data_IF_528301764238
#
_entry.id   IF_528301764238
#
_cell.length_a   1.000
_cell.length_b   1.000
_cell.length_c   1.000
_cell.angle_alpha   90.00
_cell.angle_beta   90.00
_cell.angle_gamma   90.00
#
_symmetry.space_group_name_H-M   'P 1'
#
loop_
_entity.id
_entity.type
_entity.pdbx_description
1 polymer ?
#
# COMPACT_ATOMS: atom_id res chain seq x y z
N UNK A 1 -3.21 16.82 1.15
CA UNK A 1 -2.43 18.31 1.64
C UNK A 1 -1.92 18.65 2.60
N UNK A 2 -2.76 18.11 3.98
CA UNK A 2 -2.39 18.43 5.60
C UNK A 2 -1.20 17.79 5.93
N UNK A 3 -1.32 16.41 5.26
CA UNK A 3 0.33 15.85 5.56
C UNK A 3 1.44 16.81 5.21
N UNK A 4 1.33 16.96 3.95
CA UNK A 4 2.79 17.52 3.57
C UNK A 4 3.02 19.11 4.31
N UNK A 5 1.84 19.28 4.55
CA UNK A 5 1.95 20.72 5.63
C UNK A 5 2.58 20.51 7.03
N UNK A 6 2.38 19.69 7.24
CA UNK A 6 2.85 19.30 8.54
C UNK A 6 4.00 18.54 8.64
N UNK A 7 4.51 18.04 7.08
CA UNK A 7 5.85 17.76 7.58
C UNK A 7 6.67 18.87 6.63
N UNK A 8 6.40 19.69 6.13
CA UNK A 8 7.22 21.25 6.19
C UNK A 8 7.30 22.13 7.11
N UNK A 9 6.34 22.06 7.91
CA UNK A 9 5.90 22.54 9.47
C UNK A 9 7.16 22.06 10.64
N UNK A 10 7.51 20.69 10.46
CA UNK A 10 8.43 20.36 11.09
C UNK A 10 9.91 20.56 10.59
N UNK A 11 10.34 20.36 9.25
CA UNK A 11 11.40 21.02 8.62
C UNK A 11 11.63 22.33 9.03
N UNK A 12 10.67 23.25 9.36
CA UNK A 12 11.06 24.33 9.59
C UNK A 12 11.31 24.61 10.84
N UNK A 13 10.61 24.07 11.52
CA UNK A 13 11.03 24.17 13.13
C UNK A 13 11.20 22.73 13.76
N UNK A 14 12.11 21.76 13.82
CA UNK A 14 12.45 20.43 14.18
C UNK A 14 12.12 20.47 15.54
N UNK A 15 12.31 21.44 16.15
CA UNK A 15 12.24 21.37 18.04
C UNK A 15 10.61 21.12 18.25
N UNK A 16 9.69 21.89 17.40
CA UNK A 16 8.59 21.90 17.88
C UNK A 16 7.72 20.20 18.43
N UNK A 17 7.74 19.78 19.47
CA UNK A 17 7.43 18.77 20.00
C UNK A 17 5.91 18.38 19.50
N UNK A 18 5.35 19.58 20.14
CA UNK A 18 3.96 19.56 19.44
C UNK A 18 3.25 19.17 18.14
N UNK A 19 4.27 19.58 17.07
CA UNK A 19 3.78 19.22 15.69
C UNK A 19 4.07 18.21 15.13
N UNK A 20 5.25 17.68 16.15
CA UNK A 20 5.79 16.25 15.67
C UNK A 20 5.06 15.19 16.00
N UNK A 21 4.20 15.72 17.59
CA UNK A 21 3.37 14.54 17.78
C UNK A 21 2.51 14.52 17.52
N UNK A 22 1.12 15.48 16.98
CA UNK A 22 0.64 15.70 16.10
C UNK A 22 0.48 14.66 14.66
N UNK A 23 1.75 14.89 14.26
CA UNK A 23 2.02 14.17 12.84
C UNK A 23 2.69 12.66 13.13
N UNK A 24 3.12 12.48 14.40
CA UNK A 24 3.19 11.09 14.40
C UNK A 24 2.08 10.21 14.46
N UNK A 25 1.08 10.70 15.70
CA UNK A 25 -0.30 10.34 16.01
C UNK A 25 -1.44 10.33 14.67
N UNK A 26 -1.10 11.37 13.71
CA UNK A 26 -2.17 11.09 12.62
C UNK A 26 -1.02 10.21 11.81
N UNK A 27 -0.17 9.67 11.41
CA UNK A 27 0.64 8.84 10.65
C UNK A 27 0.39 7.41 11.39
N UNK A 28 0.34 6.94 12.32
CA UNK A 28 0.34 6.07 13.50
C UNK A 28 -1.26 6.25 13.29
N UNK A 29 -2.50 6.58 13.26
CA UNK A 29 -3.78 6.15 13.33
C UNK A 29 -4.22 6.27 11.65
N UNK A 30 -3.32 6.63 10.78
CA UNK A 30 -3.08 5.77 9.11
C UNK A 30 -2.43 4.93 8.83
N UNK A 31 -2.40 4.40 9.51
CA UNK A 31 -0.91 2.91 9.84
C UNK A 31 -0.16 3.39 7.98
N UNK A 32 0.40 4.40 8.05
CA UNK A 32 1.38 5.09 6.62
C UNK A 32 2.32 5.35 7.47
N UNK A 33 3.80 4.88 6.59
CA UNK A 33 5.19 4.50 6.64
C UNK A 33 5.47 4.01 8.19
N UNK A 34 5.01 3.78 8.97
CA UNK A 34 4.90 2.96 10.42
C UNK A 34 6.62 2.86 10.84
N UNK A 35 7.77 2.10 10.24
CA UNK A 35 9.04 2.77 9.78
C UNK A 35 9.79 3.82 10.62
N UNK A 36 9.49 4.64 9.64
CA UNK A 36 9.79 6.01 9.79
C UNK A 36 9.06 7.05 10.60
N UNK A 37 7.77 6.87 11.11
CA UNK A 37 7.27 7.13 12.28
C UNK A 37 7.62 6.47 13.45
N UNK A 38 8.08 5.71 13.53
CA UNK A 38 9.17 4.43 14.53
C UNK A 38 10.17 5.60 15.01
N UNK A 39 10.94 6.03 14.09
CA UNK A 39 11.65 6.72 14.75
C UNK A 39 11.18 7.93 15.19
N UNK A 40 10.70 8.64 14.51
CA UNK A 40 10.46 10.14 14.81
C UNK A 40 9.32 9.87 16.45
N UNK A 41 8.66 9.06 16.43
CA UNK A 41 8.31 8.40 18.05
C UNK A 41 9.26 8.30 18.98
N UNK A 42 10.29 7.31 18.43
CA UNK A 42 11.28 7.55 19.49
C UNK A 42 11.46 8.84 19.49
N UNK A 43 12.16 9.87 19.20
CA UNK A 43 12.32 11.26 19.11
C UNK A 43 11.44 12.15 20.20
N UNK A 44 10.06 11.71 20.49
CA UNK A 44 9.45 12.10 21.71
C UNK A 44 9.64 11.41 22.98
N UNK A 45 9.79 10.07 22.33
CA UNK A 45 10.37 9.32 24.17
C UNK A 45 11.69 9.60 24.78
N UNK A 46 12.60 9.98 23.95
CA UNK A 46 13.71 10.21 24.36
C UNK A 46 13.73 11.92 24.78
N UNK A 47 12.99 12.34 24.75
CA UNK A 47 12.53 14.21 25.13
C UNK A 47 12.36 14.56 26.13
N UNK A 48 12.81 15.64 27.05
CA UNK A 48 12.87 15.69 27.95
C UNK A 48 11.55 16.28 29.20
N UNK A 49 10.46 16.37 28.07
CA UNK A 49 9.65 16.49 28.50
C UNK A 49 8.63 15.28 29.21
N UNK A 50 8.02 15.06 30.16
CA UNK A 50 7.21 13.93 30.43
C UNK A 50 6.09 13.07 29.74
N UNK A 51 5.36 14.28 29.22
CA UNK A 51 4.45 14.69 28.31
C UNK A 51 4.49 13.16 27.28
N UNK A 52 5.95 14.22 26.58
CA UNK A 52 6.20 13.28 25.11
C UNK A 52 6.47 12.12 25.62
N UNK A 53 7.22 11.89 26.47
CA UNK A 53 8.19 10.75 26.80
C UNK A 53 6.61 9.19 27.19
N UNK A 54 5.94 9.98 27.55
CA UNK A 54 4.65 8.82 27.57
C UNK A 54 3.83 8.71 26.45
N UNK A 55 3.43 9.79 25.77
CA UNK A 55 3.05 9.78 24.39
C UNK A 55 3.82 8.89 23.45
N UNK A 56 4.95 9.00 23.46
CA UNK A 56 6.36 8.01 22.19
C UNK A 56 5.77 7.18 22.84
N UNK A 57 6.48 6.64 24.68
CA UNK A 57 6.16 5.07 24.91
C UNK A 57 4.51 4.33 23.99
N UNK A 58 3.91 5.07 24.05
CA UNK A 58 2.34 4.67 23.83
C UNK A 58 1.98 3.97 22.28
N UNK A 59 2.89 5.24 21.70
CA UNK A 59 2.22 5.14 19.89
C UNK A 59 3.62 4.26 19.77
N UNK A 60 4.78 4.16 19.67
CA UNK A 60 5.53 3.12 19.93
C UNK A 60 5.33 1.40 19.88
N UNK A 61 4.79 1.55 20.90
CA UNK A 61 4.28 0.19 21.42
C UNK A 61 3.01 -0.01 20.28
N UNK A 62 2.27 0.31 20.00
CA UNK A 62 1.22 0.27 19.06
C UNK A 62 1.75 -0.06 17.48
N UNK A 63 2.81 0.66 17.20
CA UNK A 63 3.34 0.45 15.89
C UNK A 63 3.72 -0.65 15.83
N UNK A 64 4.69 -0.83 17.19
CA UNK A 64 5.30 -2.42 17.54
C UNK A 64 4.29 -3.41 17.29
N UNK A 65 3.34 -3.11 17.85
CA UNK A 65 2.20 -3.97 18.00
C UNK A 65 1.60 -4.26 16.66
N UNK A 66 1.20 -3.24 15.50
CA UNK A 66 0.70 -3.11 14.11
C UNK A 66 2.17 -3.70 13.07
N UNK A 67 3.27 -3.49 13.09
CA UNK A 67 4.31 -3.91 12.95
C UNK A 67 4.68 -5.19 13.03
N UNK A 68 4.44 -5.74 14.19
CA UNK A 68 4.16 -7.66 14.49
C UNK A 68 3.12 -8.05 13.71
N UNK A 69 2.16 -7.84 13.82
CA UNK A 69 0.88 -8.06 12.59
C UNK A 69 1.51 -8.33 11.62
N UNK A 70 1.63 -6.96 10.92
CA UNK A 70 2.43 -7.85 9.42
C UNK A 70 3.80 -8.48 9.54
N UNK A 71 4.51 -8.80 10.59
CA UNK A 71 5.56 -9.77 10.22
C UNK A 71 5.14 -11.38 10.92
N UNK A 72 3.77 -11.06 11.70
CA UNK A 72 3.06 -12.35 12.13
C UNK A 72 1.95 -12.45 10.55
N UNK A 73 2.23 -12.28 9.58
CA UNK A 73 2.45 -12.75 8.30
C UNK A 73 2.82 -14.03 8.09
N UNK A 74 2.63 -15.21 9.06
CA UNK A 74 2.97 -16.37 8.19
C UNK A 74 3.82 -16.29 6.51
N UNK A 75 5.22 -16.84 6.54
CA UNK A 75 5.26 -16.52 5.27
C UNK A 75 4.31 -17.55 4.70
N UNK A 76 3.58 -17.11 4.23
CA UNK A 76 2.32 -18.10 3.28
C UNK A 76 3.34 -18.87 2.38
N UNK A 77 3.16 -20.28 2.70
CA UNK A 77 4.05 -20.91 1.82
C UNK A 77 4.13 -20.57 0.74
N UNK A 78 5.56 -20.34 -0.56
CA UNK A 78 5.16 -19.99 -1.69
C UNK A 78 4.36 -20.99 -2.18
N UNK A 79 3.17 -20.85 -2.50
CA UNK A 79 2.24 -21.58 -3.32
C UNK A 79 2.26 -20.73 -4.31
N UNK A 80 2.71 -21.11 -5.75
CA UNK A 80 2.37 -19.89 -6.76
C UNK A 80 1.27 -19.75 -7.07
N UNK A 81 0.75 -18.91 -7.05
CA UNK A 81 -0.34 -18.47 -7.13
C UNK A 81 -0.86 -18.30 -9.13
N UNK A 82 -1.04 -19.41 -9.58
CA UNK A 82 -1.37 -19.33 -11.02
C UNK A 82 -2.52 -18.80 -11.27
N UNK A 83 -2.77 -18.04 -12.90
CA UNK A 83 -3.72 -17.80 -13.27
C UNK A 83 -4.61 -18.69 -13.70
N UNK A 84 -4.36 -19.77 -14.43
CA UNK A 84 -5.01 -20.89 -14.84
C UNK A 84 -5.95 -20.79 -14.06
N UNK A 85 -5.89 -20.74 -12.78
CA UNK A 85 -6.98 -21.26 -11.22
C UNK A 85 -7.97 -20.27 -11.16
N UNK A 86 -7.56 -18.80 -11.47
CA UNK A 86 -7.83 -17.39 -10.98
C UNK A 86 -7.99 -16.31 -12.54
N UNK A 87 -9.08 -17.41 -13.17
CA UNK A 87 -9.54 -16.84 -14.65
C UNK A 87 -9.94 -15.44 -14.54
N UNK A 88 -10.63 -14.84 -13.45
CA UNK A 88 -11.83 -14.32 -13.12
C UNK A 88 -10.54 -12.56 -12.80
N UNK A 89 -9.55 -13.08 -12.33
CA UNK A 89 -8.64 -11.97 -11.81
C UNK A 89 -7.77 -11.39 -13.41
N UNK A 90 -8.46 -10.21 -13.37
CA UNK A 90 -8.50 -9.02 -15.24
C UNK A 90 -6.69 -8.44 -15.03
N UNK A 91 -6.24 -8.03 -13.53
CA UNK A 91 -4.93 -7.50 -13.41
C UNK A 91 -3.67 -8.28 -13.04
N UNK A 92 -2.70 -8.11 -13.15
CA UNK A 92 -1.42 -8.39 -12.58
C UNK A 92 -0.42 -7.57 -11.85
N UNK A 93 -0.10 -8.56 -10.91
CA UNK A 93 1.37 -7.51 -10.03
C UNK A 93 2.61 -6.99 -11.31
N UNK A 94 2.69 -5.80 -10.81
CA UNK A 94 3.50 -4.60 -10.95
C UNK A 94 2.64 -3.80 -12.11
N UNK A 95 1.30 -4.02 -12.30
CA UNK A 95 0.91 -2.97 -13.12
C UNK A 95 0.14 -1.97 -12.55
N UNK A 96 0.66 -0.39 -12.83
CA UNK A 96 0.20 0.64 -12.56
C UNK A 96 -1.16 0.89 -12.98
N UNK A 97 -2.07 1.29 -11.52
CA UNK A 97 -3.52 1.25 -11.86
C UNK A 97 -4.62 2.63 -11.30
N UNK A 98 -5.40 2.76 -11.90
CA UNK A 98 -5.90 4.47 -11.67
C UNK A 98 -7.28 3.71 -10.60
N UNK A 99 -7.37 4.49 -9.37
CA UNK A 99 -9.01 4.62 -8.88
C UNK A 99 -9.94 4.75 -9.61
N UNK A 100 -11.02 4.53 -9.98
CA UNK A 100 -12.02 5.11 -10.83
C UNK A 100 -12.62 6.34 -9.94
N UNK A 101 -12.84 6.57 -9.04
CA UNK A 101 -13.87 7.38 -7.95
C UNK A 101 -13.16 8.06 -7.02
N UNK A 102 -11.70 7.78 -6.67
CA UNK A 102 -10.68 8.31 -5.80
C UNK A 102 -9.59 8.82 -6.73
N UNK A 103 -9.40 8.80 -7.88
CA UNK A 103 -8.50 9.52 -8.65
C UNK A 103 -6.85 9.26 -8.28
N UNK A 104 -6.69 8.14 -7.43
CA UNK A 104 -5.64 7.73 -6.97
C UNK A 104 -4.60 6.90 -8.39
N UNK A 105 -3.48 6.92 -8.04
CA UNK A 105 -2.35 6.12 -8.80
C UNK A 105 -1.96 4.84 -7.90
N UNK A 106 -1.51 3.96 -8.41
CA UNK A 106 -1.31 2.81 -7.43
C UNK A 106 -0.54 1.80 -8.48
N UNK A 107 0.26 0.57 -8.02
CA UNK A 107 0.73 -0.51 -8.28
C UNK A 107 0.50 -1.74 -7.62
N UNK A 108 0.16 -2.58 -7.95
CA UNK A 108 -0.35 -3.56 -7.47
C UNK A 108 0.56 -4.98 -7.44
N UNK A 109 0.56 -5.21 -5.76
CA UNK A 109 1.70 -6.13 -5.35
C UNK A 109 1.06 -7.47 -4.85
N UNK A 110 -0.54 -7.39 -5.06
CA UNK A 110 -0.91 -9.17 -4.75
C UNK A 110 -2.12 -8.88 -5.21
N UNK A 111 -2.82 -10.00 -5.02
CA UNK A 111 -4.63 -10.35 -5.71
C UNK A 111 -4.81 -11.25 -4.95
N UNK A 112 -6.38 -11.24 -4.73
CA UNK A 112 -7.01 -12.18 -4.09
C UNK A 112 -8.32 -12.63 -5.29
N UNK A 113 -8.80 -13.31 -5.35
CA UNK A 113 -10.18 -13.99 -6.04
C UNK A 113 -11.25 -13.56 -5.92
N UNK A 114 -10.85 -13.40 -4.51
CA UNK A 114 -12.40 -12.98 -3.41
C UNK A 114 -11.81 -11.83 -2.55
N UNK A 115 -12.98 -11.21 -1.42
CA UNK A 115 -12.48 -10.38 -1.06
C UNK A 115 -12.04 -11.13 0.69
N UNK A 116 -10.94 -11.08 0.89
CA UNK A 116 -10.51 -11.26 2.11
C UNK A 116 -10.36 -10.99 3.27
N UNK A 117 -10.94 -9.61 3.23
CA UNK A 117 -10.63 -8.79 4.56
C UNK A 117 -11.31 -9.18 5.30
N UNK A 118 -11.59 -8.75 6.61
CA UNK A 118 -12.69 -8.90 7.63
C UNK A 118 -14.01 -8.30 7.57
N UNK A 119 -14.87 -8.96 8.29
CA UNK A 119 -15.93 -8.72 8.22
C UNK A 119 -16.53 -7.10 8.84
N UNK A 120 -15.41 -6.67 9.54
CA UNK A 120 -15.19 -5.21 10.08
C UNK A 120 -15.14 -4.18 9.28
N UNK A 121 -13.72 -4.85 7.94
CA UNK A 121 -13.36 -4.20 7.21
C UNK A 121 -14.12 -4.05 6.05
N UNK A 122 -15.04 -4.96 6.05
CA UNK A 122 -16.11 -5.22 4.65
C UNK A 122 -16.99 -4.55 4.53
N UNK A 123 -17.98 -4.12 5.55
CA UNK A 123 -18.83 -3.24 6.56
C UNK A 123 -18.09 -1.88 6.63
N UNK A 124 -16.95 -1.51 7.11
CA UNK A 124 -16.89 -0.15 6.93
C UNK A 124 -16.17 0.26 5.71
N UNK A 125 -16.26 -0.39 4.91
CA UNK A 125 -16.12 0.05 3.30
C UNK A 125 -16.97 -0.29 2.45
N UNK A 126 -18.09 -0.28 2.82
CA UNK A 126 -19.50 -0.70 2.32
C UNK A 126 -18.96 -1.50 0.84
N UNK A 127 -18.49 -2.66 0.85
CA UNK A 127 -18.05 -3.65 -0.44
C UNK A 127 -19.28 -4.70 -0.58
N UNK A 128 -20.52 -4.55 0.49
CA UNK A 128 -21.35 -5.03 -0.08
C UNK A 128 -22.47 -4.24 -0.91
N UNK A 129 -22.32 -3.32 -1.23
CA UNK A 129 -22.83 -1.95 -1.78
C UNK A 129 -22.25 -2.23 -3.55
N UNK A 130 -20.96 -2.75 -3.47
CA UNK A 130 -20.20 -2.81 -4.89
C UNK A 130 -21.17 -3.59 -5.86
N UNK A 131 -20.46 -3.29 -7.04
CA UNK A 131 -21.65 -4.19 -8.07
C UNK A 131 -21.61 -5.59 -7.90
N UNK A 132 -19.92 -5.97 -7.99
CA UNK A 132 -19.85 -7.28 -8.05
C UNK A 132 -19.33 -7.68 -6.16
N UNK A 133 -20.05 -7.07 -5.05
CA UNK A 133 -19.88 -6.78 -3.79
C UNK A 133 -18.28 -8.14 -3.43
N UNK A 134 -18.88 -9.07 -2.61
CA UNK A 134 -17.26 -9.30 -2.24
C UNK A 134 -16.84 -10.62 -3.65
N UNK A 135 -17.62 -11.16 -4.16
CA UNK A 135 -17.36 -12.08 -5.48
C UNK A 135 -16.70 -11.98 -6.58
N UNK A 136 -16.29 -10.94 -6.42
CA UNK A 136 -14.65 -10.34 -7.13
C UNK A 136 -13.22 -10.13 -6.91
N UNK A 137 -12.34 -10.12 -7.72
CA UNK A 137 -10.88 -9.61 -7.17
C UNK A 137 -10.84 -8.72 -6.11
N UNK A 138 -9.85 -8.84 -5.74
CA UNK A 138 -9.36 -7.42 -4.81
C UNK A 138 -7.95 -7.68 -5.04
N UNK A 139 -7.37 -6.34 -4.78
CA UNK A 139 -6.14 -6.35 -4.84
C UNK A 139 -4.95 -5.78 -3.98
N UNK A 140 -4.12 -5.88 -3.48
CA UNK A 140 -3.36 -5.04 -2.69
C UNK A 140 -2.10 -4.42 -3.49
N UNK A 141 -2.59 -2.91 -3.10
CA UNK A 141 -2.13 -1.97 -4.18
C UNK A 141 -0.95 -0.60 -3.01
N UNK A 142 -0.03 -0.59 -3.70
CA UNK A 142 0.94 0.88 -3.27
C UNK A 142 0.22 1.70 -3.67
N UNK A 143 0.02 2.66 -3.10
CA UNK A 143 -0.54 4.41 -3.57
C UNK A 143 1.04 5.46 -3.31
N UNK A 144 0.52 6.33 -4.54
CA UNK A 144 1.66 7.65 -4.73
C UNK A 144 1.41 8.36 -3.37
N UNK A 145 0.40 8.13 -2.47
CA UNK A 145 0.47 9.25 -1.01
C UNK A 145 1.08 8.39 -0.22
N UNK A 146 1.69 7.33 -0.08
CA UNK A 146 2.52 6.16 0.62
C UNK A 146 1.93 5.19 1.64
N UNK A 147 0.21 4.94 1.09
CA UNK A 147 -0.60 4.25 1.70
C UNK A 147 -0.18 2.40 0.86
N UNK A 148 -1.10 2.14 1.76
CA UNK A 148 -1.31 0.62 1.45
C UNK A 148 -2.66 0.41 1.20
N UNK A 149 -3.10 -0.01 0.38
CA UNK A 149 -5.04 0.13 0.31
C UNK A 149 -5.22 -1.69 -0.50
N UNK A 150 -6.74 -2.24 -0.23
CA UNK A 150 -7.38 -3.01 -0.56
C UNK A 150 -8.31 -2.90 -1.83
N UNK A 151 -8.53 -2.75 -2.73
CA UNK A 151 -9.00 -2.46 -4.11
C UNK A 151 -9.50 -3.40 -4.59
N UNK A 152 -11.19 -3.31 -4.81
CA UNK A 152 -11.60 -4.19 -5.82
C UNK A 152 -11.90 -4.07 -7.33
N UNK A 153 -11.53 -4.79 -8.02
CA UNK A 153 -11.36 -5.15 -9.45
C UNK A 153 -12.05 -3.95 -10.48
N UNK A 154 -13.61 -4.04 -10.08
CA UNK A 154 -14.33 -2.93 -10.41
C UNK A 154 -14.11 -1.27 -10.06
N UNK A 155 -13.14 -1.11 -9.05
CA UNK A 155 -12.94 0.13 -8.92
C UNK A 155 -11.52 0.79 -9.52
N UNK A 156 -11.04 -0.46 -10.54
CA UNK A 156 -9.72 -0.10 -11.12
C UNK A 156 -9.46 0.14 -12.79
N UNK A 157 -8.91 0.61 -12.80
CA UNK A 157 -8.25 1.16 -14.51
C UNK A 157 -7.23 1.43 -15.34
N UNK A 158 -7.19 1.31 -16.38
CA UNK A 158 -5.63 1.54 -16.62
C UNK A 158 -5.78 3.49 -16.86
N UNK A 159 -4.13 4.03 -16.01
CA UNK A 159 -4.42 5.07 -16.13
C UNK A 159 -3.58 5.54 -18.01
N UNK A 160 -3.82 6.81 -18.25
CA UNK A 160 -3.30 7.27 -19.72
C UNK A 160 -2.52 7.45 -19.87
N UNK A 161 -1.50 7.13 -18.78
CA UNK A 161 0.12 6.98 -18.79
C UNK A 161 0.94 6.38 -17.87
N UNK A 162 1.61 5.58 -17.85
CA UNK A 162 2.28 5.13 -16.70
C UNK A 162 2.90 6.39 -15.67
N UNK A 163 2.87 5.98 -14.44
CA UNK A 163 3.86 7.39 -13.38
C UNK A 163 4.63 6.35 -12.34
N UNK A 164 5.76 6.24 -12.08
CA UNK A 164 6.37 5.75 -10.87
C UNK A 164 5.74 6.33 -9.66
N UNK A 165 5.09 5.26 -8.64
CA UNK A 165 4.87 5.08 -7.78
C UNK A 165 5.59 5.51 -6.85
N UNK A 166 5.79 6.43 -6.14
CA UNK A 166 6.57 6.80 -5.02
C UNK A 166 5.50 6.18 -3.06
N UNK A 167 6.41 5.13 -3.39
CA UNK A 167 6.09 4.55 -1.94
C UNK A 167 7.41 3.69 -1.58
N UNK A 168 7.56 3.28 -0.58
CA UNK A 168 8.49 3.00 0.41
C UNK A 168 8.92 1.38 0.09
N UNK A 169 7.62 0.95 0.31
CA UNK A 169 7.90 -0.60 -0.16
C UNK A 169 7.71 -1.09 -1.52
N UNK A 170 8.06 -0.37 -2.38
CA UNK A 170 8.12 -0.78 -4.20
C UNK A 170 9.18 -1.62 -3.88
N UNK A 171 10.14 -1.28 -3.41
CA UNK A 171 11.28 -2.26 -3.66
C UNK A 171 11.09 -3.56 -2.67
N UNK A 172 10.32 -3.70 -2.10
CA UNK A 172 10.02 -5.18 -1.38
C UNK A 172 9.21 -6.28 -2.25
N UNK A 173 8.66 -5.23 -3.21
CA UNK A 173 8.12 -6.36 -4.61
C UNK A 173 8.67 -6.46 -5.81
N UNK A 174 9.01 -5.53 -6.19
CA UNK A 174 9.71 -4.85 -7.56
C UNK A 174 11.61 -4.47 -7.32
N UNK A 175 11.58 -4.78 -8.68
CA UNK A 175 13.20 -4.28 -8.61
C UNK A 175 13.44 -3.31 -9.46
N UNK A 176 12.85 -2.84 -10.47
CA UNK A 176 12.59 -2.05 -11.62
C UNK A 176 11.66 -1.60 -11.88
N UNK A 177 11.60 0.11 -12.02
CA UNK A 177 10.29 0.57 -12.96
C UNK A 177 10.56 0.26 -14.53
N UNK A 178 9.81 0.36 -15.42
CA UNK A 178 10.19 0.02 -16.50
C UNK A 178 8.27 0.79 -17.63
N UNK A 179 8.39 2.44 -16.77
CA UNK A 179 8.06 2.94 -17.73
C UNK A 179 6.64 3.23 -17.72
N UNK A 180 6.05 1.81 -17.94
CA UNK A 180 4.51 2.03 -17.78
C UNK A 180 4.01 1.03 -16.55
N UNK A 181 4.84 0.12 -16.54
CA UNK A 181 4.89 -1.05 -15.38
C UNK A 181 6.24 -1.38 -14.16
N UNK A 182 5.65 -2.38 -13.28
CA UNK A 182 7.17 -2.40 -12.07
C UNK A 182 7.53 -4.07 -12.93
N UNK A 183 8.92 -4.56 -13.07
CA UNK A 183 9.16 -5.72 -13.17
C UNK A 183 9.33 -6.06 -11.61
N UNK A 184 8.71 -7.07 -11.16
CA UNK A 184 8.68 -8.01 -10.35
C UNK A 184 10.10 -8.68 -9.91
N UNK A 185 10.19 -8.62 -8.60
CA UNK A 185 11.45 -9.37 -8.04
C UNK A 185 11.58 -10.55 -8.19
N UNK A 186 12.49 -11.68 -7.39
CA UNK A 186 12.43 -13.39 -7.34
C UNK A 186 11.52 -13.70 -6.70
N UNK A 187 11.13 -12.77 -5.56
CA UNK A 187 10.22 -13.48 -4.74
C UNK A 187 8.98 -13.61 -5.06
N UNK A 188 8.53 -11.88 -5.59
CA UNK A 188 6.97 -11.86 -6.19
C UNK A 188 7.00 -12.89 -7.54
N UNK A 189 7.77 -12.91 -8.60
CA UNK A 189 8.04 -13.63 -9.46
C UNK A 189 8.17 -15.50 -9.37
N UNK A 190 8.20 -15.78 -7.83
CA UNK A 190 8.12 -17.25 -7.14
C UNK A 190 6.23 -17.23 -7.19
N UNK A 191 5.85 -16.25 -6.19
CA UNK A 191 4.62 -16.23 -5.43
C UNK A 191 3.87 -15.99 -6.76
N UNK A 192 3.74 -14.98 -7.96
CA UNK A 192 3.04 -14.74 -9.30
C UNK A 192 3.79 -15.22 -10.49
N UNK A 193 4.16 -16.18 -10.86
CA UNK A 193 4.73 -16.77 -12.07
C UNK A 193 4.26 -16.21 -13.68
N UNK A 194 2.97 -15.97 -13.78
CA UNK A 194 1.84 -15.90 -14.74
C UNK A 194 2.06 -14.25 -14.84
N UNK A 195 1.96 -13.62 -13.70
CA UNK A 195 2.10 -12.14 -13.94
C UNK A 195 2.84 -11.39 -14.84
N UNK A 196 4.05 -11.69 -15.18
CA UNK A 196 5.01 -10.71 -15.54
C UNK A 196 4.20 -10.40 -17.13
N UNK A 197 4.30 -11.79 -17.45
CA UNK A 197 3.61 -12.09 -18.98
C UNK A 197 2.58 -11.38 -19.57
N UNK A 198 1.37 -11.32 -18.47
CA UNK A 198 0.29 -10.81 -18.87
C UNK A 198 0.42 -9.07 -18.28
N UNK A 199 1.15 -8.80 -17.75
CA UNK A 199 1.65 -7.24 -17.02
C UNK A 199 1.98 -6.64 -18.94
N UNK A 200 3.06 -7.62 -19.32
CA UNK A 200 3.52 -7.03 -20.76
C UNK A 200 2.09 -7.06 -21.82
N UNK A 201 1.23 -7.94 -22.22
CA UNK A 201 0.44 -7.86 -23.04
C UNK A 201 -0.37 -7.22 -22.56
N UNK A 202 -0.49 -6.81 -21.52
CA UNK A 202 -1.72 -6.12 -21.29
C UNK A 202 -1.27 -4.62 -21.38
N UNK A 203 0.29 -4.05 -21.07
CA UNK A 203 0.82 -2.77 -21.83
C UNK A 203 0.76 -2.74 -23.39
N UNK A 204 0.96 -3.45 -24.11
CA UNK A 204 1.49 -3.56 -25.10
C UNK A 204 -0.01 -3.41 -25.60
N UNK A 205 -1.40 -4.14 -25.03
CA UNK A 205 -2.37 -3.92 -26.05
C UNK A 205 -3.26 -2.49 -25.40
N UNK A 206 -2.66 -2.04 -24.39
CA UNK A 206 -3.42 -0.75 -24.27
C UNK A 206 -2.36 0.75 -24.63
N UNK A 207 -1.10 0.47 -24.73
CA UNK A 207 0.09 1.57 -24.92
C UNK A 207 0.55 1.05 -26.38
N UNK A 208 0.29 0.22 -26.54
CA UNK A 208 1.95 -0.23 -27.64
C UNK A 208 1.13 0.63 -29.02
N UNK A 209 -0.23 1.04 -29.10
CA UNK A 209 -0.77 1.63 -30.24
C UNK A 209 -0.41 2.82 -30.55
N UNK A 210 0.29 3.35 -30.20
CA UNK A 210 0.71 5.12 -30.34
C UNK A 210 1.72 4.64 -30.48
#
# INVERSE_FOLDING_TARGET
MVRNYMKLAILLDPEDLDMLAVWVEYNVSANVNLEQVLISAQRLLCSEVQRFQCLGKRLIHRIEEELAKDGESKPEALIPRRRADNQEVEFSVGLIMKHKRYDYMCVITGWDKKCMASQEWILGMDVDRLQNQRNQPFYDVLVNDGSNRYAAQENLCMPDHGEMIQHNETGRYFQKFCDNYYFPNEQTMTKYPDDLAVTQQIIQTHYGCL
#
